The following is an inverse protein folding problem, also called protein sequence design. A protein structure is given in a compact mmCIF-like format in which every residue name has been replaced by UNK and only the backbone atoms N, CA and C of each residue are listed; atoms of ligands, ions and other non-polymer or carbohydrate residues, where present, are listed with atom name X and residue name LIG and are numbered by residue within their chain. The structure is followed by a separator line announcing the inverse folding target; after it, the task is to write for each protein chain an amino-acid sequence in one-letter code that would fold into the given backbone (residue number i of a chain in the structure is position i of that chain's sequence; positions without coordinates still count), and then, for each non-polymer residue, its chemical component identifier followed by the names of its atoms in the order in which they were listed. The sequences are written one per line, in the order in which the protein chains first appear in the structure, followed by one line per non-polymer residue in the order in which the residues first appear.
data_IF_012454251547
#
_entry.id   IF_012454251547
#
_cell.length_a   1.000
_cell.length_b   1.000
_cell.length_c   1.000
_cell.angle_alpha   90.00
_cell.angle_beta   90.00
_cell.angle_gamma   90.00
#
_symmetry.space_group_name_H-M   'P 1'
#
loop_
_entity.id
_entity.type
_entity.pdbx_description
1 polymer ?
#
# COMPACT_ATOMS: atom_id res chain seq x y z
N UNK A 1 9.23 5.47 1.99
CA UNK A 1 9.75 5.11 2.91
C UNK A 1 9.25 6.54 3.62
N UNK A 2 8.14 6.05 4.88
CA UNK A 2 7.44 6.64 5.50
C UNK A 2 5.99 6.43 5.64
N UNK A 3 5.60 5.43 4.85
CA UNK A 3 4.06 4.66 4.76
C UNK A 3 3.63 4.20 6.06
N UNK A 4 2.42 4.47 6.50
CA UNK A 4 1.71 4.27 8.04
C UNK A 4 1.02 2.79 7.72
N UNK A 5 0.97 2.28 8.31
CA UNK A 5 0.07 0.65 7.69
C UNK A 5 -0.77 0.52 9.41
N UNK A 6 -1.73 -0.31 8.95
CA UNK A 6 -2.61 -1.01 10.00
C UNK A 6 -2.06 -2.32 10.10
N UNK A 7 -1.55 -3.31 11.47
CA UNK A 7 -1.15 -4.54 11.15
C UNK A 7 -2.54 -5.37 11.74
N UNK A 8 -3.67 -5.95 11.28
CA UNK A 8 -4.80 -6.58 12.01
C UNK A 8 -4.26 -7.90 12.82
N UNK A 9 -3.36 -8.39 12.39
CA UNK A 9 -2.52 -9.67 13.54
C UNK A 9 -1.92 -8.91 15.12
N UNK A 10 -1.63 -8.18 14.72
CA UNK A 10 -1.05 -7.65 16.18
C UNK A 10 -1.98 -6.14 16.91
N UNK A 11 -2.75 -6.08 16.08
CA UNK A 11 -3.93 -4.78 16.53
C UNK A 11 -3.12 -3.53 16.75
N UNK A 12 -2.52 -3.40 15.95
CA UNK A 12 -1.31 -2.16 16.05
C UNK A 12 -1.13 -1.17 14.70
N UNK A 13 -0.44 -0.19 14.99
CA UNK A 13 -0.20 1.12 14.16
C UNK A 13 1.18 0.93 13.39
N UNK A 14 1.75 0.27 12.63
CA UNK A 14 2.97 0.51 12.04
C UNK A 14 3.33 1.44 11.46
N UNK A 15 4.56 2.16 11.44
CA UNK A 15 5.30 3.63 11.08
C UNK A 15 6.64 2.70 10.24
N UNK A 16 6.83 3.01 8.57
CA UNK A 16 7.58 1.95 8.14
C UNK A 16 8.61 3.45 7.85
N UNK A 17 9.81 3.47 8.84
CA UNK A 17 10.64 4.45 8.28
C UNK A 17 12.28 4.18 8.16
N UNK A 18 12.40 2.60 7.44
CA UNK A 18 13.64 2.01 7.58
C UNK A 18 13.37 0.55 6.90
N UNK A 19 14.10 -0.51 6.81
CA UNK A 19 14.39 -1.56 6.28
C UNK A 19 14.37 -2.21 7.76
N UNK A 20 12.85 -2.99 7.89
CA UNK A 20 13.04 -4.45 8.55
C UNK A 20 13.60 -5.62 8.44
N UNK A 21 13.53 -6.08 9.37
CA UNK A 21 14.48 -7.29 9.55
C UNK A 21 14.46 -8.13 8.46
N UNK A 22 13.41 -8.85 8.06
CA UNK A 22 13.00 -9.79 6.63
C UNK A 22 13.32 -8.82 5.43
N UNK A 23 13.47 -7.65 5.02
CA UNK A 23 13.54 -7.31 4.18
C UNK A 23 14.86 -7.62 3.33
N UNK A 24 14.48 -8.12 1.84
CA UNK A 24 15.27 -9.22 1.34
C UNK A 24 15.87 -8.12 0.18
N UNK A 25 15.44 -7.10 -0.78
CA UNK A 25 15.64 -6.30 -1.47
C UNK A 25 15.59 -4.80 -1.21
N UNK A 26 16.41 -4.16 -0.42
CA UNK A 26 16.26 -3.06 0.30
C UNK A 26 14.95 -2.22 0.30
N UNK A 27 13.96 -2.97 0.30
CA UNK A 27 12.69 -1.89 0.56
C UNK A 27 12.21 -2.91 1.70
N UNK A 28 11.22 -2.02 2.67
CA UNK A 28 10.65 -2.41 4.10
C UNK A 28 9.65 -3.60 3.81
N UNK A 29 9.76 -4.66 4.18
CA UNK A 29 8.75 -5.72 4.01
C UNK A 29 8.04 -6.18 5.17
N UNK A 30 6.89 -5.88 5.50
CA UNK A 30 5.91 -6.06 6.95
C UNK A 30 6.34 -7.72 7.02
N UNK A 31 5.74 -8.13 8.47
CA UNK A 31 6.61 -9.52 8.72
C UNK A 31 5.08 -10.38 8.36
N UNK A 32 3.75 -9.87 8.13
CA UNK A 32 2.38 -10.54 7.38
C UNK A 32 1.71 -9.35 6.80
N UNK A 33 0.98 -9.84 5.94
CA UNK A 33 -0.24 -8.49 5.55
C UNK A 33 -0.62 -7.75 6.21
N UNK A 34 -0.86 -5.90 5.68
CA UNK A 34 -1.03 -4.97 6.48
C UNK A 34 -1.49 -3.72 5.26
N UNK A 35 -2.56 -3.49 5.92
CA UNK A 35 -3.61 -2.54 5.36
C UNK A 35 -2.63 -0.82 5.28
N UNK A 36 -2.32 -0.46 4.44
CA UNK A 36 -1.95 0.76 4.54
C UNK A 36 -2.95 1.41 4.41
N UNK A 37 -2.71 2.57 5.51
CA UNK A 37 -3.48 3.69 5.86
C UNK A 37 -3.30 5.34 5.55
N UNK A 38 -1.84 5.37 5.36
CA UNK A 38 -1.55 6.62 5.14
C UNK A 38 0.26 7.09 4.88
N UNK A 39 0.45 7.77 4.78
CA UNK A 39 2.01 8.50 4.60
C UNK A 39 2.54 9.40 6.09
N UNK A 40 3.48 9.39 6.35
CA UNK A 40 3.72 10.39 7.37
C UNK A 40 4.52 11.30 6.95
N UNK A 41 4.56 13.04 7.18
CA UNK A 41 5.76 13.50 6.58
C UNK A 41 6.86 13.63 7.66
N UNK A 42 6.42 13.56 9.18
CA UNK A 42 7.82 13.34 9.95
C UNK A 42 9.54 12.42 9.13
N UNK A 43 10.36 12.98 9.66
CA UNK A 43 11.34 12.61 9.17
C UNK A 43 12.08 11.51 9.61
N UNK A 44 12.71 10.02 8.99
CA UNK A 44 13.07 8.82 9.43
C UNK A 44 13.75 9.17 10.57
N UNK A 45 14.53 10.39 10.60
CA UNK A 45 15.65 10.59 12.09
C UNK A 45 15.46 10.61 12.98
N UNK A 46 13.90 11.54 13.14
CA UNK A 46 12.96 11.84 14.15
C UNK A 46 12.61 10.86 14.53
N UNK A 47 11.89 9.93 13.93
CA UNK A 47 11.70 8.66 14.32
C UNK A 47 12.59 7.60 15.16
N UNK A 48 13.77 7.79 14.08
CA UNK A 48 14.72 6.78 15.62
C UNK A 48 15.18 6.92 16.41
N UNK A 49 14.55 8.26 17.17
CA UNK A 49 14.69 9.08 18.48
C UNK A 49 13.55 7.86 19.60
N UNK A 50 12.33 7.06 18.66
CA UNK A 50 11.65 6.87 19.81
C UNK A 50 11.91 5.39 19.93
N UNK A 51 12.16 5.18 21.54
CA UNK A 51 12.73 3.81 22.26
C UNK A 51 11.70 2.50 22.46
N UNK A 52 11.72 1.67 22.38
CA UNK A 52 10.90 0.64 22.58
C UNK A 52 10.13 0.77 24.22
N UNK A 53 9.28 0.82 24.60
CA UNK A 53 8.76 1.42 25.92
C UNK A 53 8.07 2.62 25.85
N UNK A 54 8.57 3.38 25.31
CA UNK A 54 8.38 4.57 25.16
C UNK A 54 6.61 5.13 25.22
N UNK A 55 6.07 5.77 26.01
CA UNK A 55 4.59 5.92 25.81
C UNK A 55 3.95 7.05 24.83
N UNK A 56 2.92 6.49 24.08
CA UNK A 56 2.46 6.75 22.74
C UNK A 56 1.52 7.58 23.41
N UNK A 57 1.07 8.86 22.50
CA UNK A 57 -0.45 9.37 22.35
C UNK A 57 -0.53 9.13 20.76
N UNK A 58 -2.15 9.09 20.69
CA UNK A 58 -2.42 9.36 19.25
C UNK A 58 -3.29 10.12 19.67
N UNK A 59 -3.43 11.31 19.12
CA UNK A 59 -4.41 12.37 19.27
C UNK A 59 -5.00 12.76 17.48
N UNK A 60 -6.14 13.00 17.34
CA UNK A 60 -6.95 13.59 16.31
C UNK A 60 -6.61 15.33 16.43
N UNK A 61 -5.57 15.74 15.34
CA UNK A 61 -5.51 17.18 14.99
C UNK A 61 -6.46 17.57 13.80
N UNK A 62 -7.48 18.53 14.14
CA UNK A 62 -8.24 19.18 13.56
C UNK A 62 -7.32 20.09 13.11
N UNK A 63 -7.06 19.50 11.80
CA UNK A 63 -6.21 20.66 11.16
C UNK A 63 -7.05 20.53 9.75
N UNK A 64 -7.27 21.76 9.19
CA UNK A 64 -7.81 21.78 7.74
C UNK A 64 -6.31 21.52 6.78
N UNK A 65 -6.35 19.68 6.61
CA UNK A 65 -5.49 19.34 5.30
C UNK A 65 -6.31 19.23 4.84
N UNK A 66 -5.90 20.29 3.10
CA UNK A 66 -5.84 19.82 2.06
C UNK A 66 -6.73 18.71 1.42
N UNK A 67 -7.92 18.27 1.25
CA UNK A 67 -8.41 16.80 1.49
C UNK A 67 -7.46 16.66 -0.38
N UNK A 68 -6.52 15.72 -0.04
CA UNK A 68 -5.83 15.26 -1.53
C UNK A 68 -6.84 15.34 -2.69
N UNK A 69 -6.34 16.44 -3.77
CA UNK A 69 -7.26 16.69 -4.32
C UNK A 69 -7.76 15.44 -5.51
N UNK A 70 -9.10 15.86 -5.63
CA UNK A 70 -10.07 14.51 -6.17
C UNK A 70 -10.28 14.23 -7.13
N UNK A 71 -8.59 14.42 -8.13
CA UNK A 71 -7.85 13.99 -9.23
C UNK A 71 -7.00 12.80 -9.43
N UNK A 72 -7.09 12.21 -8.33
CA UNK A 72 -6.09 11.26 -9.15
C UNK A 72 -7.41 9.94 -9.26
N UNK A 73 -6.79 9.72 -10.54
CA UNK A 73 -8.26 9.08 -11.02
C UNK A 73 -8.96 8.00 -10.09
N UNK A 74 -10.06 8.03 -9.86
CA UNK A 74 -11.06 7.10 -9.46
C UNK A 74 -11.22 5.86 -9.50
N UNK A 75 -9.57 5.40 -8.90
CA UNK A 75 -9.82 3.52 -9.11
C UNK A 75 -11.01 2.98 -8.35
N UNK A 76 -12.45 3.49 -7.79
CA UNK A 76 -12.93 2.89 -7.58
C UNK A 76 -14.42 2.75 -7.97
N UNK A 77 -14.46 3.06 -9.41
CA UNK A 77 -15.69 2.89 -10.26
C UNK A 77 -15.29 1.34 -10.32
N UNK A 78 -16.80 0.94 -9.36
CA UNK A 78 -17.20 -0.71 -10.19
C UNK A 78 -16.97 -0.63 -11.34
N UNK A 79 -16.44 -1.93 -11.88
CA UNK A 79 -16.14 -2.03 -13.98
C UNK A 79 -18.11 -2.46 -13.84
N UNK A 80 -18.44 -1.98 -14.62
CA UNK A 80 -19.72 -2.23 -15.31
C UNK A 80 -19.29 -3.89 -15.52
N UNK A 81 -20.38 -4.91 -16.03
CA UNK A 81 -20.31 -6.13 -15.95
C UNK A 81 -19.87 -6.15 -17.59
N UNK A 82 -20.44 -5.38 -18.77
CA UNK A 82 -19.86 -5.01 -19.96
C UNK A 82 -18.47 -4.81 -20.11
N UNK A 83 -17.85 -3.93 -19.05
CA UNK A 83 -16.36 -3.80 -19.07
C UNK A 83 -15.33 -5.11 -18.72
N UNK A 84 -15.94 -5.66 -17.50
CA UNK A 84 -15.69 -6.84 -17.09
C UNK A 84 -15.20 -8.27 -18.21
N UNK A 85 -16.11 -8.43 -18.25
CA UNK A 85 -16.59 -8.99 -20.36
C UNK A 85 -15.76 -8.70 -21.34
N UNK A 86 -15.27 -7.69 -21.64
CA UNK A 86 -14.06 -6.92 -22.19
C UNK A 86 -12.89 -7.13 -22.30
N UNK A 87 -12.50 -7.00 -20.68
CA UNK A 87 -11.64 -7.40 -20.35
C UNK A 87 -11.03 -8.92 -20.36
N UNK A 88 -12.45 -9.22 -19.66
CA UNK A 88 -11.57 -10.75 -19.99
C UNK A 88 -11.65 -11.69 -21.46
N UNK A 89 -12.59 -10.81 -22.18
CA UNK A 89 -12.23 -11.65 -23.73
C UNK A 89 -10.74 -11.28 -24.62
N UNK A 90 -10.65 -10.29 -24.20
CA UNK A 90 -8.99 -9.51 -24.43
C UNK A 90 -7.65 -10.46 -23.39
N UNK A 91 -8.14 -10.62 -22.58
CA UNK A 91 -7.05 -11.41 -21.65
C UNK A 91 -6.78 -12.84 -22.51
N UNK A 92 -8.28 -13.40 -22.80
CA UNK A 92 -8.29 -14.62 -23.46
C UNK A 92 -8.09 -14.40 -24.75
N UNK A 93 -7.71 -13.99 -25.05
CA UNK A 93 -7.23 -13.54 -27.14
C UNK A 93 -5.50 -13.54 -26.63
N UNK A 94 -5.31 -12.57 -25.80
CA UNK A 94 -3.55 -12.66 -25.79
C UNK A 94 -3.20 -13.92 -25.24
N UNK A 95 -3.98 -14.76 -24.19
CA UNK A 95 -3.32 -15.59 -24.12
C UNK A 95 -3.29 -16.75 -24.91
N UNK A 96 -4.10 -16.70 -26.11
CA UNK A 96 -4.28 -18.07 -27.01
C UNK A 96 -3.43 -17.42 -28.25
N UNK A 97 -2.90 -16.00 -28.29
CA UNK A 97 -1.70 -15.48 -29.00
C UNK A 97 -0.73 -16.05 -28.53
N UNK A 98 0.03 -16.25 -27.22
CA UNK A 98 1.12 -16.64 -26.75
C UNK A 98 1.24 -18.25 -26.65
N UNK A 99 0.15 -19.21 -26.67
CA UNK A 99 -0.11 -20.28 -26.69
C UNK A 99 0.41 -20.95 -28.23
N UNK A 100 0.55 -20.20 -29.08
CA UNK A 100 0.36 -20.53 -30.44
C UNK A 100 1.54 -19.92 -31.22
N UNK A 101 2.78 -18.96 -30.42
CA UNK A 101 3.82 -18.74 -30.10
C UNK A 101 5.43 -19.94 -29.70
N UNK A 102 4.25 -20.31 -28.69
CA UNK A 102 5.04 -21.23 -27.82
C UNK A 102 5.60 -22.68 -28.61
N UNK A 103 4.85 -23.00 -29.74
CA UNK A 103 4.92 -24.29 -30.42
C UNK A 103 5.70 -23.87 -32.09
N UNK A 104 6.99 -23.74 -31.25
CA UNK A 104 7.61 -23.73 -33.03
C UNK A 104 8.94 -23.72 -32.61
#
# INVERSE_FOLDING_TARGET
MGDVAYWPQGRCVCVFFGLTPISKAGKPLPASPVVLIGKTKAISLELRKIKTGDALRVIQVQGNVPKPASNAPRAERKLTQTEIDALVRQLLAEKATQELGSKT
#
